data_IF_877113460101
#
_entry.id   IF_877113460101
#
_cell.length_a   1.000
_cell.length_b   1.000
_cell.length_c   1.000
_cell.angle_alpha   90.00
_cell.angle_beta   90.00
_cell.angle_gamma   90.00
#
_symmetry.space_group_name_H-M   'P 1'
#
loop_
_entity.id
_entity.type
_entity.pdbx_description
1 polymer ?
#
# COMPACT_ATOMS: atom_id res chain seq x y z
N UNK A 1 7.69 -6.10 -36.04
CA UNK A 1 8.95 -6.69 -36.21
C UNK A 1 8.95 -6.58 -34.48
N UNK A 2 9.26 -7.41 -33.71
CA UNK A 2 8.85 -7.36 -32.21
C UNK A 2 10.40 -7.23 -31.72
N UNK A 3 11.57 -6.14 -31.40
CA UNK A 3 12.65 -6.33 -30.25
C UNK A 3 12.30 -7.21 -29.43
N UNK A 4 12.43 -8.14 -28.95
CA UNK A 4 12.71 -8.40 -27.62
C UNK A 4 13.61 -8.22 -27.36
N UNK A 5 13.61 -6.92 -26.73
CA UNK A 5 14.60 -6.40 -25.55
C UNK A 5 14.92 -7.55 -24.42
N UNK A 6 15.94 -8.08 -24.66
CA UNK A 6 16.04 -9.07 -23.48
C UNK A 6 16.85 -8.17 -22.61
N UNK A 7 16.27 -8.11 -21.51
CA UNK A 7 17.28 -7.11 -20.01
C UNK A 7 18.55 -8.35 -19.74
N UNK A 8 19.39 -7.36 -19.26
CA UNK A 8 20.54 -7.91 -19.56
C UNK A 8 20.42 -9.17 -17.67
N UNK A 9 21.87 -10.12 -18.48
CA UNK A 9 21.76 -11.24 -17.74
C UNK A 9 21.85 -11.00 -16.00
N UNK A 10 22.39 -10.06 -15.91
CA UNK A 10 22.60 -10.03 -14.31
C UNK A 10 21.39 -9.22 -13.60
N UNK A 11 19.94 -8.77 -14.48
CA UNK A 11 19.18 -8.24 -14.52
C UNK A 11 17.73 -8.89 -13.99
N UNK A 12 18.08 -10.61 -14.90
CA UNK A 12 17.48 -11.61 -15.12
C UNK A 12 17.49 -12.37 -13.91
N UNK A 13 18.96 -12.69 -13.30
CA UNK A 13 19.35 -13.69 -12.41
C UNK A 13 19.18 -12.55 -11.02
N UNK A 14 18.91 -11.23 -11.14
CA UNK A 14 18.56 -10.65 -9.62
C UNK A 14 16.85 -10.50 -9.67
N UNK A 15 16.19 -10.83 -11.03
CA UNK A 15 14.79 -11.27 -11.14
C UNK A 15 14.52 -12.26 -10.36
N UNK A 16 14.94 -13.23 -11.15
CA UNK A 16 14.98 -14.87 -10.53
C UNK A 16 15.10 -15.34 -9.13
N UNK A 17 16.37 -14.08 -8.48
CA UNK A 17 16.75 -14.18 -7.33
C UNK A 17 15.63 -13.81 -6.06
N UNK A 18 15.08 -12.55 -6.70
CA UNK A 18 13.96 -12.47 -5.80
C UNK A 18 12.24 -12.55 -5.84
N UNK A 19 12.67 -13.17 -7.15
CA UNK A 19 11.23 -14.28 -7.38
C UNK A 19 11.39 -16.04 -6.39
N UNK A 20 12.66 -16.46 -6.55
CA UNK A 20 12.77 -17.56 -5.27
C UNK A 20 12.61 -16.97 -4.11
N UNK A 21 13.18 -16.16 -3.74
CA UNK A 21 13.21 -15.94 -2.11
C UNK A 21 11.74 -15.44 -1.92
N UNK A 22 10.67 -14.57 -2.94
CA UNK A 22 9.22 -14.53 -2.52
C UNK A 22 8.89 -15.92 -2.72
N UNK A 23 9.16 -17.02 -2.93
CA UNK A 23 7.99 -18.06 -2.63
C UNK A 23 8.86 -18.67 -1.80
N UNK A 24 10.06 -18.76 -1.40
CA UNK A 24 10.35 -19.72 0.11
C UNK A 24 10.41 -18.38 1.52
N UNK A 25 10.07 -17.32 1.31
CA UNK A 25 10.44 -16.62 2.16
C UNK A 25 9.64 -16.68 3.41
N UNK A 26 7.91 -17.31 3.33
CA UNK A 26 7.11 -17.76 4.22
C UNK A 26 7.63 -19.47 4.43
N UNK A 27 7.97 -19.90 4.27
CA UNK A 27 8.74 -21.61 4.70
C UNK A 27 10.00 -21.00 5.64
N UNK A 28 11.01 -20.14 5.60
CA UNK A 28 12.42 -19.90 6.15
C UNK A 28 12.02 -18.85 7.18
N UNK A 29 10.94 -17.94 7.04
CA UNK A 29 10.30 -17.29 8.31
C UNK A 29 9.17 -17.98 9.20
N UNK A 30 8.66 -18.90 8.85
CA UNK A 30 7.91 -20.01 9.68
C UNK A 30 8.93 -20.61 10.15
N UNK A 31 9.88 -21.36 9.49
CA UNK A 31 10.96 -22.29 10.16
C UNK A 31 11.37 -21.62 11.35
N UNK A 32 11.92 -20.17 11.35
CA UNK A 32 12.74 -19.64 12.44
C UNK A 32 11.40 -19.04 13.47
N UNK A 33 10.41 -18.62 13.31
CA UNK A 33 9.38 -17.96 14.23
C UNK A 33 7.97 -18.31 14.33
N UNK A 34 7.68 -19.35 13.22
CA UNK A 34 6.04 -19.75 13.40
C UNK A 34 5.41 -18.84 12.53
N UNK A 35 4.20 -18.89 12.52
CA UNK A 35 3.12 -18.66 11.94
C UNK A 35 2.67 -16.76 12.15
N UNK A 36 3.57 -16.00 13.06
CA UNK A 36 3.46 -14.99 13.80
C UNK A 36 4.22 -13.94 12.95
N UNK A 37 5.16 -14.62 12.56
CA UNK A 37 6.36 -13.70 11.25
C UNK A 37 5.82 -14.14 9.91
N UNK A 38 4.76 -15.04 9.75
CA UNK A 38 4.67 -14.85 8.05
C UNK A 38 3.35 -14.14 7.96
N UNK A 39 2.49 -13.86 8.84
CA UNK A 39 1.69 -12.28 9.36
C UNK A 39 2.16 -11.27 9.19
N UNK A 40 3.76 -11.46 9.42
CA UNK A 40 3.89 -9.97 9.87
C UNK A 40 4.85 -9.59 8.35
N UNK A 41 5.14 -10.73 7.68
CA UNK A 41 5.66 -10.58 5.93
C UNK A 41 4.33 -10.22 5.12
N UNK A 42 2.99 -10.43 5.99
CA UNK A 42 1.69 -10.34 4.92
C UNK A 42 1.47 -9.20 5.35
N UNK A 43 1.45 -8.31 6.10
CA UNK A 43 1.69 -7.08 6.58
C UNK A 43 2.33 -6.11 6.12
N UNK A 44 3.67 -6.59 5.81
CA UNK A 44 4.72 -5.78 5.58
C UNK A 44 4.32 -5.93 3.72
N UNK A 45 3.86 -6.84 2.88
CA UNK A 45 3.37 -6.73 1.51
C UNK A 45 2.30 -6.16 1.54
N UNK A 46 0.84 -5.83 2.31
CA UNK A 46 0.04 -5.02 2.62
C UNK A 46 0.55 -3.53 2.78
N UNK A 47 1.44 -3.60 3.28
CA UNK A 47 1.90 -1.93 3.58
C UNK A 47 3.14 -1.53 1.93
N UNK A 48 3.46 -2.34 1.65
CA UNK A 48 3.58 -2.23 -0.09
C UNK A 48 2.91 -2.21 -0.86
N UNK A 49 1.99 -3.00 -1.18
CA UNK A 49 0.78 -2.22 -2.03
C UNK A 49 0.36 -1.11 -1.40
N UNK A 50 -0.29 -0.40 -0.35
CA UNK A 50 -0.49 0.71 0.40
C UNK A 50 0.61 1.94 -0.32
N UNK A 51 1.57 1.28 -0.16
CA UNK A 51 3.07 2.39 -0.48
C UNK A 51 3.19 2.73 -1.70
N UNK A 52 3.10 1.95 -2.86
CA UNK A 52 3.18 2.05 -4.22
C UNK A 52 1.89 2.61 -4.58
N UNK A 53 0.93 2.87 -4.47
CA UNK A 53 -0.32 3.62 -4.35
C UNK A 53 0.12 4.63 -4.14
N UNK A 54 0.40 5.02 -3.22
CA UNK A 54 0.53 6.10 -2.79
C UNK A 54 1.76 7.31 -3.10
N UNK A 55 3.03 6.26 -3.96
CA UNK A 55 3.84 6.60 -4.74
C UNK A 55 3.52 6.85 -5.77
N UNK A 56 2.57 7.08 -6.48
CA UNK A 56 1.83 7.56 -7.84
C UNK A 56 1.71 9.16 -7.65
N UNK A 57 0.69 9.39 -6.02
CA UNK A 57 0.54 10.60 -6.05
C UNK A 57 1.57 11.31 -5.42
N UNK A 58 2.35 11.16 -4.49
CA UNK A 58 3.29 11.45 -3.91
C UNK A 58 4.53 11.50 -4.93
N UNK A 59 4.71 10.30 -5.30
CA UNK A 59 6.41 9.85 -5.92
C UNK A 59 6.52 10.55 -6.98
N UNK A 60 5.40 10.37 -8.39
CA UNK A 60 5.40 10.36 -9.63
C UNK A 60 4.43 11.91 -9.58
N UNK A 61 3.42 12.21 -9.07
CA UNK A 61 2.93 13.43 -9.39
C UNK A 61 3.59 14.91 -8.41
N UNK A 62 4.14 14.64 -7.50
CA UNK A 62 4.47 15.53 -6.57
C UNK A 62 3.22 16.02 -5.53
N UNK A 63 2.35 15.00 -5.72
CA UNK A 63 1.02 15.69 -4.71
C UNK A 63 1.03 14.91 -3.06
N UNK A 64 1.21 15.80 -2.39
CA UNK A 64 1.49 15.64 -0.77
C UNK A 64 -0.33 14.95 -0.27
N UNK A 65 -0.08 14.07 -0.26
CA UNK A 65 -1.82 12.93 0.36
C UNK A 65 -1.47 12.59 1.77
N UNK A 66 -1.70 12.95 2.38
CA UNK A 66 -1.92 12.68 4.27
C UNK A 66 -3.17 11.88 4.71
N UNK A 67 -4.38 11.85 3.65
CA UNK A 67 -5.76 11.72 3.51
C UNK A 67 -5.70 9.91 2.91
N UNK A 68 -4.86 9.35 2.58
CA UNK A 68 -4.39 8.30 1.88
C UNK A 68 -5.33 7.46 2.84
N UNK A 69 -5.27 7.11 4.41
CA UNK A 69 -6.30 6.58 4.79
C UNK A 69 -7.52 6.70 4.64
N UNK A 70 -8.07 7.23 3.64
CA UNK A 70 -9.28 7.36 3.66
C UNK A 70 -9.97 6.55 2.33
N UNK A 71 -9.11 6.35 1.28
CA UNK A 71 -8.62 5.22 0.32
C UNK A 71 -8.69 3.68 0.39
N UNK A 72 -8.14 3.43 1.71
CA UNK A 72 -7.89 2.19 2.54
C UNK A 72 -8.88 2.21 3.12
N UNK A 73 -9.62 2.92 4.04
CA UNK A 73 -10.94 2.53 4.39
C UNK A 73 -12.11 2.32 3.62
N UNK A 74 -12.43 3.05 2.41
CA UNK A 74 -13.68 3.12 1.48
C UNK A 74 -13.33 1.59 1.20
N UNK A 75 -12.34 1.03 0.42
CA UNK A 75 -12.07 -0.30 0.12
C UNK A 75 -12.48 -1.33 1.07
N UNK A 76 -11.71 -0.90 2.61
CA UNK A 76 -11.88 -2.36 3.71
C UNK A 76 -13.52 -2.34 3.82
N UNK A 77 -14.01 -0.93 4.14
CA UNK A 77 -15.89 -0.87 4.32
C UNK A 77 -16.49 -1.74 3.11
N UNK A 78 -15.81 -1.73 1.57
CA UNK A 78 -16.52 -1.92 0.51
C UNK A 78 -16.43 -3.96 0.86
N UNK A 79 -15.63 -3.90 1.28
CA UNK A 79 -15.33 -5.71 1.59
C UNK A 79 -16.28 -6.51 2.61
N UNK A 80 -16.12 -5.28 3.33
CA UNK A 80 -17.09 -6.14 5.28
C UNK A 80 -18.16 -5.57 5.12
N UNK A 81 -18.77 -4.11 3.76
CA UNK A 81 -20.33 -4.67 3.60
C UNK A 81 -20.81 -5.56 2.71
N UNK A 82 -19.98 -6.08 1.49
CA UNK A 82 -20.07 -6.47 0.42
C UNK A 82 -19.48 -8.47 0.47
N UNK A 83 -19.25 -8.36 1.96
CA UNK A 83 -18.54 -10.11 2.19
C UNK A 83 -18.86 -10.09 3.73
N UNK A 84 -19.62 -9.47 4.33
CA UNK A 84 -20.29 -9.67 5.64
C UNK A 84 -21.73 -10.10 5.71
N UNK A 85 -22.33 -10.61 6.96
CA UNK A 85 -24.15 -10.84 7.15
C UNK A 85 -24.49 -9.19 7.38
N UNK A 86 -24.16 -8.24 7.72
CA UNK A 86 -24.24 -7.04 8.48
C UNK A 86 -25.49 -6.46 7.57
N UNK A 87 -25.12 -5.98 6.26
CA UNK A 87 -25.78 -5.67 5.32
C UNK A 87 -27.07 -6.25 5.14
N UNK A 88 -27.03 -7.59 4.99
CA UNK A 88 -28.67 -8.64 4.97
C UNK A 88 -29.34 -8.27 6.71
N UNK A 89 -28.22 -8.33 7.26
CA UNK A 89 -29.36 -8.32 9.19
C UNK A 89 -29.90 -6.62 9.12
N UNK A 90 -29.29 -5.89 8.65
CA UNK A 90 -29.53 -4.17 8.55
C UNK A 90 -30.56 -4.54 7.80
N UNK A 91 -30.77 -4.52 6.33
CA UNK A 91 -31.87 -4.49 5.34
C UNK A 91 -32.87 -5.81 5.16
N UNK A 92 -33.77 -5.50 5.52
CA UNK A 92 -34.88 -6.47 5.10
C UNK A 92 -35.41 -7.04 3.60
N UNK A 93 -34.86 -6.09 2.73
CA UNK A 93 -34.98 -6.11 1.73
C UNK A 93 -33.75 -6.86 0.59
N UNK A 94 -32.55 -6.73 1.70
CA UNK A 94 -31.47 -7.89 1.12
C UNK A 94 -31.51 -8.51 1.54
N UNK A 95 -32.17 -8.76 2.66
CA UNK A 95 -32.49 -10.59 3.42
C UNK A 95 -32.93 -10.79 2.71
N UNK A 96 -34.48 -10.65 2.23
CA UNK A 96 -34.99 -11.55 1.46
C UNK A 96 -34.36 -12.02 -0.13
N UNK A 97 -33.62 -10.99 -0.38
CA UNK A 97 -32.87 -11.25 -2.03
C UNK A 97 -31.64 -12.13 -1.90
N UNK A 98 -31.00 -12.17 -0.37
CA UNK A 98 -29.72 -12.93 -0.13
C UNK A 98 -29.96 -13.62 1.87
N UNK A 99 -30.64 -14.68 1.63
CA UNK A 99 -31.43 -14.87 3.36
C UNK A 99 -29.89 -15.39 3.74
N UNK A 100 -28.74 -16.21 3.62
CA UNK A 100 -27.43 -16.21 3.79
C UNK A 100 -26.34 -15.16 3.87
N UNK A 101 -26.75 -14.11 3.51
CA UNK A 101 -25.68 -12.95 3.38
C UNK A 101 -25.39 -12.30 1.69
N UNK A 102 -25.01 -11.27 1.57
CA UNK A 102 -24.48 -10.84 0.72
C UNK A 102 -22.75 -11.53 0.48
N UNK A 103 -22.74 -12.57 -0.34
CA UNK A 103 -21.64 -13.12 -0.41
C UNK A 103 -20.98 -13.21 -1.57
N UNK A 104 -20.64 -12.27 -1.90
CA UNK A 104 -19.81 -11.73 -3.15
C UNK A 104 -18.36 -11.75 -3.32
N UNK A 105 -18.16 -12.99 -4.33
CA UNK A 105 -17.32 -13.76 -3.95
C UNK A 105 -16.25 -12.40 -4.44
N UNK A 106 -14.92 -12.51 -4.03
CA UNK A 106 -13.62 -11.62 -3.82
C UNK A 106 -13.45 -10.93 -4.88
N UNK A 107 -13.20 -11.71 -6.03
CA UNK A 107 -13.22 -11.42 -7.36
C UNK A 107 -13.65 -10.17 -7.95
N UNK A 108 -15.04 -10.39 -7.41
CA UNK A 108 -15.66 -9.08 -7.75
C UNK A 108 -15.87 -7.42 -6.63
N UNK A 109 -15.12 -7.68 -5.65
CA UNK A 109 -14.70 -6.95 -4.52
C UNK A 109 -13.63 -6.20 -4.66
N UNK A 110 -12.97 -7.10 -4.77
CA UNK A 110 -11.13 -6.19 -5.06
C UNK A 110 -11.49 -5.01 -6.24
N UNK A 111 -12.13 -5.59 -7.52
CA UNK A 111 -12.29 -4.45 -8.51
C UNK A 111 -13.28 -3.25 -8.17
N UNK A 112 -14.43 -3.56 -7.69
CA UNK A 112 -15.35 -2.85 -7.47
C UNK A 112 -14.88 -1.94 -6.06
N UNK A 113 -14.05 -2.21 -5.55
CA UNK A 113 -13.13 -1.71 -4.51
C UNK A 113 -12.21 -0.26 -5.05
N UNK A 114 -12.01 -1.03 -6.03
CA UNK A 114 -10.61 -0.32 -6.59
C UNK A 114 -11.56 0.78 -7.41
N UNK A 115 -12.41 0.44 -7.75
CA UNK A 115 -13.22 1.43 -8.73
C UNK A 115 -13.80 2.52 -8.09
N UNK A 116 -14.44 2.18 -6.77
CA UNK A 116 -15.47 3.25 -5.60
C UNK A 116 -13.69 4.43 -4.98
N UNK A 117 -13.25 3.40 -4.68
CA UNK A 117 -11.63 4.52 -4.11
C UNK A 117 -10.80 4.96 -5.48
N UNK A 118 -10.91 4.82 -7.13
CA UNK A 118 -10.65 5.79 -7.78
C UNK A 118 -11.88 7.18 -7.54
N UNK A 119 -13.36 6.65 -7.51
CA UNK A 119 -13.84 7.74 -7.85
C UNK A 119 -14.21 8.49 -6.56
N UNK A 120 -13.86 8.16 -5.29
CA UNK A 120 -13.94 8.47 -4.24
C UNK A 120 -12.22 9.72 -4.70
N UNK A 121 -11.17 8.70 -5.29
CA UNK A 121 -9.75 9.92 -5.41
C UNK A 121 -10.11 11.08 -6.36
N UNK A 122 -10.89 10.94 -7.20
CA UNK A 122 -11.30 11.98 -8.44
C UNK A 122 -11.92 12.74 -7.65
N UNK A 123 -13.41 12.29 -7.07
CA UNK A 123 -14.61 13.52 -6.17
C UNK A 123 -13.46 14.39 -5.16
N UNK A 124 -12.75 13.71 -4.55
CA UNK A 124 -11.69 14.45 -3.58
C UNK A 124 -10.31 15.12 -4.56
N UNK A 125 -9.85 15.03 -5.09
CA UNK A 125 -9.10 15.42 -5.91
C UNK A 125 -9.70 16.48 -6.37
N UNK A 126 -10.62 16.80 -7.19
CA UNK A 126 -11.55 17.79 -8.02
C UNK A 126 -11.67 19.51 -7.08
N UNK A 127 -11.91 19.66 -5.78
CA UNK A 127 -11.60 20.59 -5.27
C UNK A 127 -10.30 20.54 -4.48
N UNK A 128 -9.85 19.88 -4.54
CA UNK A 128 -8.27 20.37 -3.88
C UNK A 128 -6.92 20.74 -5.37
N UNK A 129 -7.66 20.42 -6.19
CA UNK A 129 -6.79 20.53 -7.84
C UNK A 129 -5.86 22.52 -7.26
N UNK A 130 -6.99 22.98 -6.86
CA UNK A 130 -6.43 24.62 -6.62
C UNK A 130 -5.37 24.96 -5.83
N UNK A 131 -5.43 23.97 -4.55
CA UNK A 131 -4.44 23.96 -3.78
C UNK A 131 -2.93 23.16 -3.97
N UNK A 132 -1.84 23.42 -3.65
CA UNK A 132 -0.44 23.22 -3.56
C UNK A 132 0.39 23.63 -2.29
N UNK A 133 1.32 22.56 -2.38
CA UNK A 133 2.18 22.28 -1.59
C UNK A 133 1.41 21.71 -0.08
N UNK A 134 1.63 22.89 1.16
CA UNK A 134 1.26 21.96 2.39
C UNK A 134 -0.43 22.56 2.90
N UNK A 135 -1.16 23.42 1.82
CA UNK A 135 -2.72 23.30 2.18
C UNK A 135 -3.00 22.20 1.21
N UNK A 136 -2.41 21.61 0.14
CA UNK A 136 -3.23 20.37 0.13
C UNK A 136 -3.24 19.01 0.95
N UNK A 137 -2.11 19.06 1.43
CA UNK A 137 -1.53 18.02 3.02
C UNK A 137 -2.69 18.37 3.62
N UNK A 138 -2.98 19.53 3.68
CA UNK A 138 -3.89 19.97 5.34
C UNK A 138 -5.15 19.46 4.79
N UNK A 139 -5.77 19.48 3.97
CA UNK A 139 -7.09 19.43 2.86
C UNK A 139 -7.31 18.48 3.07
N UNK A 140 -5.70 16.97 2.49
CA UNK A 140 -6.31 15.86 2.22
C UNK A 140 -6.43 15.03 4.10
N UNK A 141 -5.41 15.38 4.58
CA UNK A 141 -5.52 15.21 6.37
C UNK A 141 -6.90 15.16 6.55
N UNK A 142 -7.68 16.57 6.63
CA UNK A 142 -8.88 16.53 7.14
C UNK A 142 -9.83 15.56 6.37
N UNK A 143 -9.88 15.25 5.23
CA UNK A 143 -10.50 14.58 4.18
C UNK A 143 -10.70 12.90 5.11
N UNK A 144 -9.47 12.74 5.04
CA UNK A 144 -8.73 11.43 5.65
C UNK A 144 -9.77 11.49 7.26
N UNK A 145 -9.74 12.47 8.07
CA UNK A 145 -10.22 12.28 9.17
C UNK A 145 -11.59 12.35 8.87
N UNK A 146 -12.60 13.07 8.06
CA UNK A 146 -14.14 13.18 7.81
C UNK A 146 -14.30 11.94 7.63
N UNK A 147 -13.46 10.70 7.19
CA UNK A 147 -14.03 9.55 6.44
C UNK A 147 -13.87 8.85 7.80
N UNK A 148 -12.69 8.38 8.37
CA UNK A 148 -12.78 7.96 9.46
C UNK A 148 -14.07 8.32 10.39
N UNK A 149 -14.58 9.88 10.69
CA UNK A 149 -15.80 10.38 11.89
C UNK A 149 -16.67 9.76 10.96
N UNK A 150 -17.38 10.29 9.76
CA UNK A 150 -18.06 9.83 8.96
C UNK A 150 -18.42 8.35 9.12
N UNK A 151 -17.53 7.42 9.20
CA UNK A 151 -17.71 5.84 9.27
C UNK A 151 -18.12 5.87 11.12
N UNK A 152 -17.52 6.21 11.54
CA UNK A 152 -17.58 5.95 13.28
C UNK A 152 -19.01 6.68 13.81
N UNK A 153 -20.13 7.70 12.97
CA UNK A 153 -21.08 7.98 13.00
C UNK A 153 -22.25 7.24 12.22
N UNK A 154 -21.95 6.69 11.14
CA UNK A 154 -22.79 5.90 9.91
C UNK A 154 -23.52 4.82 10.83
N UNK A 155 -23.47 4.70 11.72
CA UNK A 155 -24.72 3.89 12.71
C UNK A 155 -25.73 4.17 13.13
N UNK A 156 -26.05 5.32 12.83
CA UNK A 156 -27.45 6.09 13.24
C UNK A 156 -27.76 7.11 11.88
N UNK A 157 -28.70 7.28 11.00
CA UNK A 157 -29.96 6.57 12.19
C UNK A 157 -30.47 5.23 11.09
N UNK A 158 -29.52 4.95 10.09
CA UNK A 158 -29.12 3.89 9.55
C UNK A 158 -28.36 2.66 9.57
N UNK A 159 -27.85 1.72 10.33
CA UNK A 159 -26.81 1.03 10.84
C UNK A 159 -25.65 0.26 9.64
N UNK A 160 -25.03 1.39 9.14
CA UNK A 160 -24.36 1.07 7.74
C UNK A 160 -23.17 0.16 8.21
N UNK A 161 -22.52 1.16 8.58
CA UNK A 161 -20.98 0.37 9.39
C UNK A 161 -20.71 -0.39 11.05
N UNK A 162 -21.91 -0.16 11.43
CA UNK A 162 -21.55 -0.66 13.04
C UNK A 162 -20.67 0.06 13.80
N UNK A 163 -20.28 1.67 13.71
CA UNK A 163 -19.44 2.26 13.81
C UNK A 163 -18.49 2.28 14.59
N UNK A 164 -18.25 2.23 15.78
CA UNK A 164 -16.97 1.56 16.48
C UNK A 164 -17.08 0.35 16.85
N UNK A 165 -18.14 -0.35 17.10
CA UNK A 165 -18.12 -1.75 16.79
C UNK A 165 -17.31 -2.44 16.20
N UNK A 166 -17.29 -1.92 14.94
CA UNK A 166 -16.95 -2.10 13.76
C UNK A 166 -18.14 -3.30 13.20
N UNK A 167 -17.51 -3.93 11.47
CA UNK A 167 -18.27 -5.10 11.37
C UNK A 167 -16.84 -6.34 11.12
N UNK A 168 -17.85 -7.54 11.92
CA UNK A 168 -17.09 -9.10 11.84
C UNK A 168 -17.34 -9.98 10.98
N UNK A 169 -16.78 -10.87 11.26
CA UNK A 169 -17.15 -11.99 10.10
C UNK A 169 -17.38 -11.66 8.67
N UNK A 170 -16.01 -10.90 8.67
CA UNK A 170 -16.16 -11.06 7.00
C UNK A 170 -15.65 -12.17 6.54
N UNK A 171 -15.85 -12.18 5.27
CA UNK A 171 -16.08 -13.31 4.69
C UNK A 171 -14.34 -13.72 4.49
N UNK A 172 -13.57 -14.86 4.24
CA UNK A 172 -12.22 -15.00 4.20
C UNK A 172 -11.92 -15.33 2.29
N UNK A 173 -11.30 -15.16 1.65
CA UNK A 173 -11.05 -15.04 0.11
C UNK A 173 -10.94 -16.46 0.30
N UNK A 174 -12.27 -16.80 -1.03
CA UNK A 174 -12.59 -17.76 -1.56
C UNK A 174 -12.08 -18.23 -3.06
N UNK A 175 -10.83 -19.29 -3.70
CA UNK A 175 -10.99 -19.62 -4.89
C UNK A 175 -11.28 -20.56 -5.10
N UNK A 176 -12.07 -20.48 -6.32
CA UNK A 176 -12.88 -22.03 -6.72
C UNK A 176 -12.99 -23.04 -5.95
N UNK A 177 -13.30 -22.94 -4.59
CA UNK A 177 -13.62 -23.88 -3.81
C UNK A 177 -12.82 -23.83 -2.54
N UNK A 178 -11.70 -23.28 -2.55
CA UNK A 178 -10.48 -23.47 -1.72
C UNK A 178 -11.03 -22.01 -1.02
N UNK A 179 -11.12 -22.39 0.18
CA UNK A 179 -11.22 -21.77 1.29
C UNK A 179 -9.70 -21.22 2.34
N UNK A 180 -9.67 -19.84 1.81
CA UNK A 180 -8.34 -19.46 2.44
C UNK A 180 -8.31 -19.35 4.07
N UNK A 181 -9.13 -19.34 4.82
CA UNK A 181 -9.09 -19.50 6.27
C UNK A 181 -8.90 -21.13 6.77
N UNK A 182 -9.04 -21.61 5.97
CA UNK A 182 -9.05 -23.23 6.41
C UNK A 182 -7.36 -23.89 6.34
N UNK A 183 -7.02 -24.51 7.00
CA UNK A 183 -5.98 -25.30 6.69
C UNK A 183 -5.87 -25.96 5.91
N UNK A 184 -4.86 -26.17 4.76
CA UNK A 184 -4.85 -26.94 3.58
C UNK A 184 -3.62 -27.87 3.75
N UNK A 185 -4.07 -29.48 3.85
CA UNK A 185 -3.06 -30.18 2.93
C UNK A 185 -2.50 -30.33 1.50
N UNK A 186 -1.46 -30.19 0.94
CA UNK A 186 -0.78 -30.30 -0.25
C UNK A 186 0.13 -31.19 -0.61
N UNK A 187 0.03 -32.38 -0.63
CA UNK A 187 1.55 -33.15 -1.34
C UNK A 187 2.31 -33.05 0.22
N UNK A 188 1.40 -33.44 1.49
CA UNK A 188 2.14 -33.59 2.51
C UNK A 188 2.41 -32.50 3.30
N UNK A 189 2.76 -31.46 2.57
CA UNK A 189 3.03 -30.11 3.25
C UNK A 189 1.68 -29.41 4.05
N UNK A 190 1.92 -29.14 4.98
CA UNK A 190 0.71 -28.36 5.70
C UNK A 190 1.11 -26.22 5.60
N UNK A 191 -0.46 -26.12 4.90
CA UNK A 191 -0.43 -24.88 4.66
C UNK A 191 -1.34 -24.18 5.76
N UNK A 192 -1.04 -23.32 6.38
CA UNK A 192 -2.05 -22.34 7.65
C UNK A 192 -2.61 -21.36 6.69
N UNK A 193 -3.40 -20.82 6.98
CA UNK A 193 -4.08 -19.79 6.15
C UNK A 193 -3.33 -18.39 6.08
N UNK A 194 -2.12 -17.93 6.78
CA UNK A 194 -1.30 -16.96 6.66
C UNK A 194 -0.44 -17.38 5.81
N UNK A 195 -0.38 -18.44 4.96
CA UNK A 195 0.91 -19.02 3.89
C UNK A 195 -0.29 -18.42 2.59
N UNK A 196 -1.26 -18.89 2.71
CA UNK A 196 -2.13 -18.62 1.62
C UNK A 196 -2.51 -17.04 1.15
N UNK A 197 -2.62 -16.40 2.35
CA UNK A 197 -2.93 -14.76 2.10
C UNK A 197 -1.37 -14.34 2.14
N UNK A 198 -0.18 -14.41 2.17
CA UNK A 198 1.32 -14.47 1.48
C UNK A 198 0.90 -14.80 0.15
N UNK A 199 0.73 -15.70 -0.46
CA UNK A 199 0.99 -16.21 -1.82
C UNK A 199 -0.34 -15.31 -2.97
N UNK A 200 -1.21 -15.04 -2.35
CA UNK A 200 -2.32 -13.71 -2.48
C UNK A 200 -1.60 -12.03 -3.18
N UNK A 201 -1.15 -11.73 -2.13
CA UNK A 201 -0.65 -10.56 -1.47
C UNK A 201 0.55 -10.69 -2.32
N UNK A 202 1.53 -11.82 -2.17
CA UNK A 202 3.07 -11.37 -3.82
C UNK A 202 1.97 -11.24 -5.13
N UNK A 203 1.27 -12.08 -5.60
CA UNK A 203 0.48 -12.08 -7.11
C UNK A 203 0.10 -10.64 -6.98
N UNK A 204 -0.88 -10.05 -6.19
CA UNK A 204 -0.99 -8.52 -6.19
C UNK A 204 -0.52 -7.86 -6.00
N UNK A 205 0.40 -7.57 -4.98
CA UNK A 205 1.63 -6.92 -5.01
C UNK A 205 2.37 -6.76 -6.78
N UNK A 206 2.78 -8.57 -7.03
CA UNK A 206 3.27 -8.47 -8.27
C UNK A 206 2.70 -7.63 -9.61
N UNK A 207 1.59 -7.56 -9.54
CA UNK A 207 0.24 -7.12 -10.11
C UNK A 207 0.53 -5.73 -10.14
N UNK A 208 0.30 -5.00 -9.19
CA UNK A 208 0.18 -3.21 -8.82
C UNK A 208 1.43 -2.94 -9.20
N UNK A 209 2.98 -4.01 -8.42
CA UNK A 209 4.55 -3.31 -9.41
C UNK A 209 3.83 -3.50 -11.15
N UNK A 210 3.65 -4.16 -11.54
CA UNK A 210 3.09 -4.31 -13.02
C UNK A 210 2.76 -3.19 -13.72
N UNK A 211 1.33 -2.79 -12.81
CA UNK A 211 0.93 -1.57 -13.39
C UNK A 211 1.65 -0.37 -13.12
N UNK A 212 2.19 -0.35 -12.09
CA UNK A 212 3.40 0.62 -11.24
C UNK A 212 4.52 1.43 -12.89
N UNK A 213 5.00 -0.11 -12.92
CA UNK A 213 6.22 0.20 -14.07
C UNK A 213 5.42 0.20 -15.54
N UNK A 214 4.26 0.08 -16.27
CA UNK A 214 3.86 -0.03 -16.92
C UNK A 214 3.48 2.00 -17.16
N UNK A 215 2.57 2.13 -15.87
CA UNK A 215 2.16 3.87 -15.60
C UNK A 215 3.42 4.74 -15.97
N UNK A 216 4.61 4.19 -15.06
CA UNK A 216 6.17 4.88 -14.83
C UNK A 216 6.62 5.33 -16.39
N UNK A 217 6.59 4.12 -17.36
CA UNK A 217 7.03 4.70 -18.45
C UNK A 217 5.88 4.83 -19.31
N UNK A 218 4.69 4.99 -19.31
CA UNK A 218 3.41 5.75 -20.41
C UNK A 218 3.81 7.36 -20.44
N UNK A 219 2.74 7.75 -21.36
CA UNK A 219 2.51 9.41 -21.50
C UNK A 219 1.64 10.05 -20.15
N UNK A 220 1.17 9.12 -19.75
CA UNK A 220 0.68 9.36 -18.09
C UNK A 220 1.60 9.89 -17.16
N UNK A 221 2.56 8.57 -17.04
CA UNK A 221 4.11 8.93 -15.79
C UNK A 221 5.01 10.26 -16.10
N UNK A 222 4.70 9.96 -17.82
CA UNK A 222 5.62 11.51 -17.93
C UNK A 222 5.58 12.62 -17.48
N UNK A 223 3.84 12.85 -18.02
CA UNK A 223 3.14 14.18 -17.37
C UNK A 223 2.65 14.46 -15.98
N UNK A 224 3.03 13.39 -15.55
CA UNK A 224 3.39 13.28 -13.68
C UNK A 224 4.29 13.84 -13.39
N UNK A 225 5.66 13.41 -13.71
CA UNK A 225 6.89 13.79 -13.87
C UNK A 225 7.07 15.64 -13.98
N UNK A 226 6.72 15.63 -15.66
CA UNK A 226 6.74 17.09 -15.68
C UNK A 226 5.42 18.05 -14.95
N UNK A 227 4.68 17.48 -14.69
CA UNK A 227 3.65 18.72 -13.45
C UNK A 227 4.46 18.44 -12.50
N UNK A 228 4.99 17.47 -12.02
CA UNK A 228 5.85 17.81 -10.75
C UNK A 228 6.95 18.84 -10.69
N UNK A 229 7.76 18.60 -11.76
CA UNK A 229 9.06 19.80 -11.91
C UNK A 229 8.61 20.98 -11.93
N UNK A 230 7.29 21.37 -13.04
CA UNK A 230 6.95 22.50 -12.75
C UNK A 230 5.17 22.74 -13.59
N UNK A 231 4.24 22.83 -12.73
CA UNK A 231 3.03 22.51 -13.43
C UNK A 231 2.49 23.91 -14.27
N UNK A 232 3.63 25.21 -14.34
CA UNK A 232 3.49 26.03 -14.88
C UNK A 232 3.93 25.49 -16.73
N UNK A 233 5.25 25.33 -16.82
CA UNK A 233 5.55 25.23 -17.87
C UNK A 233 5.55 24.04 -18.25
N UNK A 234 4.42 22.64 -17.97
CA UNK A 234 3.82 21.52 -18.06
C UNK A 234 2.50 21.95 -18.61
N UNK A 235 1.56 22.87 -18.23
CA UNK A 235 0.81 23.56 -19.01
C UNK A 235 1.17 24.17 -19.97
N UNK A 236 1.99 25.28 -20.30
CA UNK A 236 2.58 25.76 -21.44
C UNK A 236 3.17 24.72 -22.13
N UNK A 237 3.39 23.71 -22.40
CA UNK A 237 3.60 22.54 -22.96
C UNK A 237 1.93 21.58 -23.43
N UNK A 238 0.77 22.08 -22.89
CA UNK A 238 -0.19 21.95 -23.76
C UNK A 238 -0.89 20.39 -23.12
N UNK A 239 -0.21 20.14 -21.84
CA UNK A 239 -0.66 19.31 -20.72
C UNK A 239 -2.13 20.05 -20.09
N UNK A 240 -2.96 19.33 -19.68
CA UNK A 240 -4.12 19.25 -19.18
C UNK A 240 -3.53 18.52 -17.64
N UNK A 241 -3.25 19.56 -16.59
CA UNK A 241 -2.30 19.76 -15.40
C UNK A 241 -3.91 18.91 -14.77
N UNK A 242 -5.01 19.46 -14.46
CA UNK A 242 -6.59 18.85 -14.20
C UNK A 242 -6.57 17.72 -14.40
N UNK A 243 -6.85 16.93 -15.49
CA UNK A 243 -6.97 15.77 -15.93
C UNK A 243 -5.81 15.04 -15.51
N UNK A 244 -4.60 15.13 -15.29
CA UNK A 244 -3.29 14.53 -15.08
C UNK A 244 -3.32 14.10 -13.19
N UNK A 245 -3.73 15.38 -12.84
CA UNK A 245 -3.58 15.29 -11.36
C UNK A 245 -4.56 14.54 -10.55
N UNK A 246 -6.12 14.55 -11.07
CA UNK A 246 -7.23 13.49 -11.20
C UNK A 246 -6.71 12.14 -11.25
N UNK A 247 -6.52 11.94 -12.50
CA UNK A 247 -5.67 10.56 -12.75
C UNK A 247 -4.83 10.04 -11.79
N UNK A 248 -3.79 10.74 -11.14
CA UNK A 248 -2.75 10.51 -10.00
C UNK A 248 -3.53 9.87 -8.76
N UNK A 249 -4.47 10.66 -8.51
CA UNK A 249 -5.22 10.17 -6.99
C UNK A 249 -6.23 9.30 -7.66
N UNK A 250 -6.50 9.06 -8.74
CA UNK A 250 -7.70 8.02 -9.23
C UNK A 250 -6.88 6.67 -8.69
N UNK A 251 -5.43 6.59 -9.52
CA UNK A 251 -4.55 5.53 -9.96
C UNK A 251 -4.31 5.25 -8.33
N UNK A 252 -3.54 6.09 -7.24
CA UNK A 252 -3.29 6.22 -5.85
C UNK A 252 -4.51 5.31 -5.06
N UNK A 253 -5.44 5.79 -5.02
CA UNK A 253 -6.97 5.37 -4.40
C UNK A 253 -7.36 4.10 -4.93
N UNK A 254 -7.01 3.93 -5.89
CA UNK A 254 -7.36 2.40 -6.71
C UNK A 254 -6.82 1.22 -6.05
N UNK A 255 -5.63 1.47 -5.48
CA UNK A 255 -4.89 0.46 -4.75
C UNK A 255 -4.70 0.70 -3.66
N UNK A 256 -5.09 1.14 -2.90
CA UNK A 256 -5.75 1.66 -1.69
C UNK A 256 -7.06 1.21 -1.21
N UNK A 257 -7.68 1.20 -2.25
CA UNK A 257 -8.83 0.56 -2.04
C UNK A 257 -8.75 -0.90 -2.32
N UNK A 258 -8.13 -1.29 -3.41
CA UNK A 258 -7.37 -2.68 -3.02
C UNK A 258 -6.78 -3.49 -1.91
N UNK A 259 -5.99 -2.80 -1.68
CA UNK A 259 -4.83 -2.99 -0.30
C UNK A 259 -6.12 -2.96 1.11
N UNK A 260 -7.24 -2.24 0.89
CA UNK A 260 -8.35 -2.24 2.41
C UNK A 260 -9.32 -3.52 1.92
N UNK A 261 -9.77 -3.78 0.80
CA UNK A 261 -10.73 -4.85 1.15
C UNK A 261 -9.69 -6.20 1.23
N UNK A 262 -8.20 -6.11 0.82
CA UNK A 262 -7.59 -7.16 1.24
C UNK A 262 -7.42 -6.98 2.42
N UNK A 263 -7.07 -6.40 3.31
CA UNK A 263 -7.08 -6.13 4.71
C UNK A 263 -8.17 -6.67 5.73
N UNK A 264 -9.16 -6.22 4.78
CA UNK A 264 -10.27 -6.53 5.53
C UNK A 264 -10.60 -8.31 5.74
N UNK A 265 -10.70 -8.91 4.76
CA UNK A 265 -10.90 -10.23 4.92
C UNK A 265 -9.90 -11.20 5.32
N UNK A 266 -8.32 -10.77 5.19
CA UNK A 266 -7.16 -11.05 5.60
C UNK A 266 -7.93 -11.15 7.56
N UNK A 267 -7.64 -9.92 7.97
CA UNK A 267 -8.01 -9.62 9.36
C UNK A 267 -9.57 -10.50 10.10
N UNK A 268 -10.81 -10.23 8.94
CA UNK A 268 -11.77 -10.57 9.24
C UNK A 268 -12.38 -9.62 10.26
N UNK A 269 -12.09 -8.51 9.93
CA UNK A 269 -12.90 -7.27 11.20
C UNK A 269 -12.31 -6.09 10.72
N UNK A 270 -13.06 -5.35 10.65
CA UNK A 270 -12.86 -3.41 10.40
C UNK A 270 -13.62 -2.61 10.97
N UNK A 271 -13.14 -2.03 11.81
CA UNK A 271 -13.42 -0.74 12.33
C UNK A 271 -12.65 0.67 12.30
N UNK A 272 -13.66 2.05 12.59
CA UNK A 272 -12.94 3.27 11.76
C UNK A 272 -11.32 3.06 12.34
N UNK A 273 -10.97 2.57 14.21
CA UNK A 273 -10.14 2.78 14.48
C UNK A 273 -8.97 2.19 13.85
N UNK A 274 -9.11 1.88 12.35
CA UNK A 274 -7.89 1.04 11.74
C UNK A 274 -7.62 2.23 10.84
N UNK A 275 -8.34 3.10 10.98
CA UNK A 275 -7.93 3.68 9.62
C UNK A 275 -7.83 5.50 10.06
N UNK A 276 -6.59 5.28 11.19
CA UNK A 276 -6.26 6.58 11.80
C UNK A 276 -5.11 7.58 10.91
N UNK A 277 -4.57 9.01 11.11
CA UNK A 277 -3.70 9.54 10.32
C UNK A 277 -2.50 8.94 10.86
N UNK A 278 -2.18 8.50 11.82
CA UNK A 278 -0.90 8.01 12.09
C UNK A 278 -0.59 7.08 11.16
N UNK A 279 -1.40 5.87 10.10
CA UNK A 279 -1.19 4.90 9.66
C UNK A 279 -1.01 5.83 7.86
N UNK A 280 -1.48 6.68 7.97
CA UNK A 280 -1.68 7.49 6.60
C UNK A 280 -0.14 8.14 6.57
N UNK A 281 0.43 8.45 7.72
CA UNK A 281 1.89 9.07 8.04
C UNK A 281 2.78 7.87 7.63
N UNK A 282 2.69 6.42 8.41
CA UNK A 282 3.35 5.41 8.63
C UNK A 282 3.40 4.96 6.75
N UNK A 283 2.58 5.26 5.96
CA UNK A 283 2.36 4.44 4.54
C UNK A 283 3.38 5.79 3.85
N UNK A 284 3.03 6.94 4.04
CA UNK A 284 4.02 7.87 3.57
C UNK A 284 5.43 7.91 3.92
N UNK A 285 5.80 7.38 5.26
CA UNK A 285 7.31 7.47 5.51
C UNK A 285 7.91 6.67 5.15
N UNK A 286 7.16 5.24 4.80
CA UNK A 286 7.65 4.00 3.81
C UNK A 286 8.13 4.25 2.25
N UNK A 287 6.93 5.11 1.45
CA UNK A 287 7.43 5.91 0.46
C UNK A 287 9.13 6.99 0.50
N UNK A 288 8.55 7.74 1.28
CA UNK A 288 10.16 8.89 1.85
C UNK A 288 11.36 8.12 1.60
N UNK A 289 11.29 7.03 2.81
CA UNK A 289 12.49 6.45 3.74
C UNK A 289 12.86 5.66 2.31
N UNK A 290 11.97 4.60 1.40
CA UNK A 290 11.86 3.80 0.74
C UNK A 290 13.00 4.94 -0.66
N UNK A 291 12.58 5.79 -1.25
CA UNK A 291 12.66 6.86 -1.92
C UNK A 291 11.49 7.21 -3.11
N UNK A 292 10.94 8.30 -2.87
CA UNK A 292 10.08 9.03 -3.73
C UNK A 292 10.14 8.90 -5.13
N UNK A 293 9.29 8.06 -5.86
CA UNK A 293 9.36 7.86 -7.38
C UNK A 293 10.08 6.73 -7.45
N UNK A 294 10.81 5.80 -6.69
CA UNK A 294 11.12 4.39 -6.93
C UNK A 294 10.46 3.56 -6.50
N UNK A 295 10.04 2.73 -7.37
CA UNK A 295 9.44 1.13 -7.17
C UNK A 295 10.26 0.60 -6.87
N UNK A 296 11.20 0.61 -6.53
CA UNK A 296 12.44 -0.95 -5.65
C UNK A 296 12.55 -0.39 -4.73
N UNK A 297 12.93 0.96 -4.47
CA UNK A 297 13.20 1.91 -3.32
C UNK A 297 12.02 1.65 -2.15
N UNK A 298 10.46 1.88 -2.82
CA UNK A 298 9.40 1.51 -1.68
C UNK A 298 9.28 0.26 -1.36
N UNK A 299 9.71 -0.75 -1.96
CA UNK A 299 9.36 -1.90 -1.66
C UNK A 299 10.42 -1.91 -0.72
N UNK A 300 11.43 -2.11 -0.89
CA UNK A 300 12.80 -2.40 -0.13
C UNK A 300 12.05 -1.16 1.61
N UNK A 301 12.30 -0.09 1.78
CA UNK A 301 11.68 0.99 2.06
C UNK A 301 10.30 -0.01 3.07
N UNK A 302 9.53 -0.37 2.38
CA UNK A 302 7.99 -1.62 2.82
C UNK A 302 9.20 -2.43 3.61
N UNK A 303 9.82 -3.25 3.45
CA UNK A 303 10.32 -4.45 3.70
C UNK A 303 10.84 -3.91 5.06
N UNK A 304 11.64 -3.02 5.21
CA UNK A 304 12.93 -2.45 6.08
C UNK A 304 12.21 -1.97 7.39
N UNK A 305 11.31 -1.22 7.23
CA UNK A 305 10.41 -0.24 8.03
C UNK A 305 9.23 -1.27 8.92
N UNK A 306 8.53 -1.79 7.84
CA UNK A 306 7.59 -3.06 8.48
C UNK A 306 8.53 -4.26 9.25
N UNK A 307 9.55 -4.48 8.93
CA UNK A 307 10.34 -5.90 9.51
C UNK A 307 11.15 -5.18 10.47
N UNK A 308 11.69 -4.05 10.66
CA UNK A 308 12.49 -2.79 12.24
C UNK A 308 11.61 -2.61 13.09
N UNK A 309 10.13 -2.36 12.67
CA UNK A 309 9.33 -2.00 13.33
C UNK A 309 8.58 -2.85 14.79
N UNK A 310 8.42 -4.48 13.87
CA UNK A 310 8.13 -5.27 14.24
C UNK A 310 9.07 -6.03 15.07
N UNK A 311 10.87 -6.33 14.64
CA UNK A 311 11.72 -6.91 15.42
C UNK A 311 11.90 -5.64 16.18
N UNK A 312 11.63 -4.57 16.32
CA UNK A 312 11.48 -3.66 17.52
C UNK A 312 10.78 -4.16 18.67
N UNK A 313 9.25 -4.57 18.09
CA UNK A 313 8.72 -4.79 19.37
C UNK A 313 9.37 -6.33 19.72
N UNK A 314 9.63 -7.58 19.17
CA UNK A 314 9.74 -8.23 20.07
C UNK A 314 10.96 -8.67 20.42
N UNK A 315 11.79 -7.65 20.53
CA UNK A 315 13.20 -7.47 20.85
C UNK A 315 12.96 -6.76 22.34
N UNK A 316 12.00 -5.85 22.15
CA UNK A 316 11.95 -4.61 23.30
C UNK A 316 11.51 -5.56 25.16
N UNK A 317 10.95 -5.93 24.64
CA UNK A 317 10.50 -6.54 26.14
C UNK A 317 11.79 -7.22 26.74
N UNK A 318 12.01 -8.67 25.78
CA UNK A 318 13.10 -9.74 26.32
C UNK A 318 14.46 -8.69 26.64
N UNK A 319 14.41 -7.60 26.14
CA UNK A 319 15.73 -6.52 26.39
C UNK A 319 15.76 -5.92 27.42
N UNK A 320 14.81 -5.03 27.62
CA UNK A 320 14.52 -4.73 28.91
C UNK A 320 14.45 -5.28 30.14
N UNK A 321 13.26 -6.72 30.01
CA UNK A 321 13.67 -7.80 31.15
C UNK A 321 15.35 -7.83 31.49
N UNK A 322 15.51 -8.31 30.37
CA UNK A 322 17.36 -8.34 31.05
C UNK A 322 18.79 -7.05 31.49
N UNK A 323 17.75 -6.08 31.05
CA UNK A 323 18.93 -4.76 31.54
C UNK A 323 18.39 -4.00 32.35
N UNK A 324 16.82 -4.37 32.42
CA UNK A 324 16.36 -3.61 34.23
C UNK A 324 15.85 -4.73 34.84
N UNK A 325 15.27 -5.87 34.27
CA UNK A 325 14.79 -6.67 35.34
C UNK A 325 13.32 -6.33 35.63
N UNK A 326 12.87 -5.32 34.71
CA UNK A 326 11.19 -4.99 34.52
C UNK A 326 11.19 -3.92 33.17
N UNK A 327 9.84 -4.08 32.50
CA UNK A 327 9.49 -3.17 30.90
C UNK A 327 9.34 -2.23 32.32
N UNK A 328 10.33 -0.50 31.69
CA UNK A 328 10.53 0.78 32.12
C UNK A 328 9.32 1.10 30.69
N UNK A 329 9.82 0.84 29.82
CA UNK A 329 9.28 1.68 28.43
C UNK A 329 8.32 0.73 27.64
N UNK A 330 6.80 1.04 27.14
CA UNK A 330 6.45 0.11 26.59
C UNK A 330 6.95 0.06 25.10
N UNK A 331 6.73 -0.65 24.46
CA UNK A 331 7.55 -1.23 22.98
C UNK A 331 6.67 -0.26 22.06
N UNK A 332 5.54 0.09 22.49
CA UNK A 332 4.78 0.75 21.75
C UNK A 332 5.24 2.07 21.30
N UNK A 333 5.45 2.90 22.43
CA UNK A 333 6.00 4.38 23.05
C UNK A 333 7.58 3.99 22.17
N UNK A 334 8.65 2.80 22.55
CA UNK A 334 9.78 3.10 22.27
C UNK A 334 9.71 2.65 20.49
N UNK A 335 9.14 1.88 20.12
CA UNK A 335 8.76 2.05 18.39
C UNK A 335 8.51 3.12 17.64
N UNK A 336 7.66 4.17 18.41
CA UNK A 336 7.18 5.20 17.74
C UNK A 336 8.55 6.62 17.86
N UNK A 337 9.37 6.21 19.06
CA UNK A 337 10.69 7.05 19.22
C UNK A 337 11.57 6.97 17.79
N UNK A 338 12.22 5.48 18.02
CA UNK A 338 12.49 4.75 17.23
C UNK A 338 12.51 5.22 15.62
N UNK A 339 11.24 5.19 15.18
CA UNK A 339 10.69 5.12 13.70
C UNK A 339 10.78 6.34 14.13
N UNK A 340 10.49 8.01 14.65
CA UNK A 340 10.54 8.92 14.58
C UNK A 340 12.53 9.63 13.90
N UNK A 341 13.11 9.00 15.31
CA UNK A 341 14.43 9.33 14.96
C UNK A 341 15.07 8.63 13.94
N UNK A 342 14.75 6.84 13.53
CA UNK A 342 14.98 7.02 12.13
C UNK A 342 14.79 7.30 10.71
N UNK A 343 13.64 8.11 10.99
CA UNK A 343 13.34 9.18 9.77
C UNK A 343 14.08 10.41 10.06
N UNK A 344 14.51 11.31 10.64
CA UNK A 344 15.38 12.34 11.13
C UNK A 344 16.98 11.92 10.28
N UNK A 345 17.38 10.50 11.39
CA UNK A 345 18.78 10.50 10.28
C UNK A 345 18.49 10.16 9.12
N UNK A 346 17.57 9.35 8.38
CA UNK A 346 17.28 9.24 6.98
C UNK A 346 17.55 10.55 6.07
N UNK A 347 16.31 11.23 6.97
CA UNK A 347 16.02 12.53 5.97
C UNK A 347 17.75 13.13 6.39
N UNK A 348 18.80 13.34 7.19
CA UNK A 348 19.76 14.06 7.20
C UNK A 348 21.16 13.40 6.39
N UNK A 349 21.13 12.31 5.94
CA UNK A 349 22.04 11.41 5.58
C UNK A 349 22.09 11.58 4.34
N UNK A 350 20.45 11.39 4.31
CA UNK A 350 20.32 10.74 2.73
C UNK A 350 18.41 10.95 2.28
N UNK A 351 18.67 12.21 1.95
CA UNK A 351 17.72 13.20 1.60
C UNK A 351 16.78 12.52 0.54
N UNK A 352 17.53 12.02 -0.05
CA UNK A 352 16.57 11.30 -1.79
C UNK A 352 15.95 9.73 -1.06
N UNK A 353 16.16 9.51 0.15
CA UNK A 353 15.37 7.97 0.15
C UNK A 353 16.50 7.17 0.25
N UNK A 354 16.47 5.53 0.68
CA UNK A 354 17.71 4.56 1.24
C UNK A 354 18.08 4.03 -0.53
N UNK A 355 17.46 3.92 -1.29
CA UNK A 355 17.09 3.46 -2.73
C UNK A 355 16.84 4.46 -3.74
N UNK A 356 17.55 5.80 -4.44
CA UNK A 356 17.08 6.85 -4.93
C UNK A 356 16.59 6.63 -6.54
N UNK A 357 15.75 6.86 -7.58
CA UNK A 357 15.94 6.76 -8.40
C UNK A 357 17.11 6.87 -9.66
N UNK A 358 18.04 6.76 -10.36
CA UNK A 358 18.81 7.00 -11.13
C UNK A 358 18.54 8.41 -11.34
N UNK A 359 19.25 9.37 -11.41
CA UNK A 359 18.98 10.72 -11.97
C UNK A 359 19.92 10.27 -13.54
N UNK A 360 19.73 11.09 -14.36
CA UNK A 360 20.12 10.94 -15.61
C UNK A 360 21.59 11.79 -16.27
N UNK A 361 21.69 12.19 -14.96
CA UNK A 361 22.48 13.08 -14.80
C UNK A 361 23.97 12.67 -14.05
N UNK A 362 23.38 11.55 -13.27
CA UNK A 362 24.42 10.83 -12.39
C UNK A 362 24.97 9.56 -13.59
N UNK A 363 24.61 9.29 -14.44
CA UNK A 363 24.79 8.60 -15.65
C UNK A 363 26.41 9.08 -16.00
N UNK A 364 27.64 8.41 -15.42
CA UNK A 364 29.20 8.73 -15.83
C UNK A 364 28.70 9.05 -17.58
N UNK A 365 28.55 10.20 -18.10
CA UNK A 365 29.01 10.54 -19.76
C UNK A 365 30.16 9.38 -19.78
N UNK A 366 29.91 8.32 -21.23
CA UNK A 366 30.63 7.33 -21.39
C UNK A 366 31.66 8.95 -22.49
N UNK A 367 32.53 9.19 -22.17
CA UNK A 367 33.61 10.03 -22.88
C UNK A 367 34.00 9.09 -23.96
N UNK A 368 33.46 9.91 -24.87
CA UNK A 368 33.51 9.59 -26.39
C UNK A 368 35.07 9.60 -26.32
N UNK A 369 35.83 8.24 -25.96
CA UNK A 369 37.19 8.35 -26.38
C UNK A 369 37.46 7.94 -27.65
N UNK A 370 38.13 8.97 -28.00
CA UNK A 370 38.89 8.85 -29.47
C UNK A 370 38.23 9.51 -30.60
N UNK A 371 38.29 10.39 -31.40
CA UNK A 371 37.54 10.86 -32.87
C UNK A 371 38.38 11.80 -33.41
N UNK A 372 39.52 13.00 -32.73
CA UNK A 372 39.60 13.79 -33.02
C UNK A 372 41.33 13.52 -33.05
N UNK A 373 41.60 12.76 -34.58
CA UNK A 373 42.49 13.24 -35.42
C UNK A 373 42.54 12.96 -36.62
N UNK A 374 42.54 13.73 -37.68
CA UNK A 374 43.56 13.91 -39.11
C UNK A 374 42.29 14.57 -40.38
N UNK A 375 42.58 15.51 -40.80
CA UNK A 375 43.15 16.38 -41.92
C UNK A 375 42.03 16.81 -42.40
#
# INVERSE_FOLDING_TARGET
>A
MTENFKAPMKTRAALYGFLILAIFAPFIVGAAGGNYWVRVLDFALLYIMLALGLNIVVGFAGLLDLGYIAFYAVGAYMMALLGSPHLSNQFEWIHNLFPNGLHLIVWWVIPLGAGLAALFGILLGTPVLKLRGDYLAIVTLGFGEIIRIFMNNLDRPVNITNGPKGINLIEPVKIFGFDFSKRHDFFGIRFDSVYMYYYLFVILAAIIIIVCLRLQNSRIGRAWVALREDEIAAKAMGINTRNIKLLAFAMGASFGGVSGAMFASFQGFVSPESFVLWESIYILAIVVLGGMGHIPGVILGGILLVGFQELLRALAEPVQNKLFGHVIVEAEVLRQLLFGLAMVVVMLYRPSGLWPSPRKEDRPQKQRAGGLSRI
#
